data_IF_263733787611
#
_entry.id   IF_263733787611
#
_cell.length_a   1.000
_cell.length_b   1.000
_cell.length_c   1.000
_cell.angle_alpha   90.00
_cell.angle_beta   90.00
_cell.angle_gamma   90.00
#
_symmetry.space_group_name_H-M   'P 1'
#
loop_
_entity.id
_entity.type
_entity.pdbx_description
1 polymer ?
#
# COMPACT_ATOMS: atom_id res chain seq x y z
N UNK A 1 -0.18 -11.77 -33.29
CA UNK A 1 0.22 -11.46 -31.75
C UNK A 1 -0.53 -9.88 -31.25
N UNK A 2 -1.81 -9.72 -30.88
CA UNK A 2 -2.16 -8.78 -30.12
C UNK A 2 -1.02 -8.23 -29.20
N UNK A 3 -0.74 -7.08 -29.11
CA UNK A 3 0.62 -6.05 -28.25
C UNK A 3 -0.31 -6.30 -26.76
N UNK A 4 0.37 -6.60 -25.88
CA UNK A 4 -0.49 -6.43 -24.54
C UNK A 4 -1.12 -5.19 -24.29
N UNK A 5 -2.49 -5.15 -23.98
CA UNK A 5 -3.05 -3.57 -24.04
C UNK A 5 -2.39 -3.16 -22.60
N UNK A 6 -1.59 -1.64 -22.07
CA UNK A 6 -1.61 -1.01 -21.03
C UNK A 6 -3.07 -0.49 -20.76
N UNK A 7 -3.25 -0.08 -19.37
CA UNK A 7 -4.55 0.62 -18.85
C UNK A 7 -3.76 1.58 -18.24
N UNK A 8 -4.53 2.61 -18.41
CA UNK A 8 -4.35 3.74 -17.94
C UNK A 8 -5.42 4.75 -17.76
N UNK A 9 -5.59 5.38 -16.31
CA UNK A 9 -6.75 6.20 -15.37
C UNK A 9 -6.47 7.72 -15.91
N UNK A 10 -7.32 7.94 -16.78
CA UNK A 10 -7.62 9.56 -17.20
C UNK A 10 -8.61 10.02 -15.85
N UNK A 11 -8.29 11.42 -15.37
CA UNK A 11 -8.47 11.82 -13.72
C UNK A 11 -8.55 13.35 -13.57
N UNK A 12 -10.15 13.51 -14.11
CA UNK A 12 -10.14 14.73 -14.20
C UNK A 12 -10.39 15.91 -12.77
N UNK A 13 -9.82 16.67 -12.03
CA UNK A 13 -9.53 17.21 -11.32
C UNK A 13 -10.30 18.50 -10.51
N UNK A 14 -10.53 18.69 -9.51
CA UNK A 14 -11.50 19.75 -8.88
C UNK A 14 -10.16 21.00 -8.97
N UNK A 15 -11.06 22.31 -9.83
CA UNK A 15 -9.76 23.46 -10.38
C UNK A 15 -8.91 23.87 -9.12
N UNK A 16 -9.58 24.10 -7.62
CA UNK A 16 -9.72 24.30 -6.64
C UNK A 16 -8.96 23.85 -5.31
N UNK A 17 -9.22 22.56 -5.53
CA UNK A 17 -8.42 21.66 -4.51
C UNK A 17 -7.97 20.28 -5.15
N UNK A 18 -7.93 19.72 -6.45
CA UNK A 18 -7.33 19.16 -7.12
C UNK A 18 -7.43 16.93 -6.82
N UNK A 19 -8.55 17.26 -6.25
CA UNK A 19 -8.94 16.03 -5.71
C UNK A 19 -9.55 15.62 -7.34
N UNK A 20 -9.29 13.86 -7.43
CA UNK A 20 -9.88 13.21 -8.22
C UNK A 20 -11.69 13.45 -8.30
N UNK A 21 -11.83 14.19 -9.52
CA UNK A 21 -13.69 14.44 -9.45
C UNK A 21 -14.40 13.44 -10.20
N UNK A 22 -13.70 13.22 -11.30
CA UNK A 22 -14.09 12.32 -12.58
C UNK A 22 -12.81 11.36 -13.14
N UNK A 23 -13.20 10.13 -12.93
CA UNK A 23 -11.73 9.00 -13.12
C UNK A 23 -12.49 8.24 -14.26
N UNK A 24 -11.90 7.67 -15.52
CA UNK A 24 -12.46 6.69 -16.47
C UNK A 24 -11.11 6.51 -16.33
N UNK A 25 -10.77 4.84 -17.11
CA UNK A 25 -9.80 3.94 -16.68
C UNK A 25 -10.22 3.29 -18.57
N UNK A 26 -9.31 3.42 -19.29
CA UNK A 26 -9.11 2.85 -20.34
C UNK A 26 -7.66 2.25 -20.70
N UNK A 27 -7.76 1.28 -22.10
CA UNK A 27 -6.76 0.53 -22.21
C UNK A 27 -6.36 0.45 -23.95
N UNK A 28 -5.26 0.46 -24.17
CA UNK A 28 -4.64 0.49 -25.32
C UNK A 28 -3.35 0.31 -25.61
N UNK A 29 -3.58 -0.88 -26.64
CA UNK A 29 -1.95 -1.30 -27.36
C UNK A 29 -1.16 -0.05 -28.30
N UNK A 30 -2.16 1.07 -28.76
CA UNK A 30 -1.78 2.08 -29.40
C UNK A 30 -0.86 3.24 -28.65
N UNK A 31 0.15 2.80 -27.88
CA UNK A 31 0.90 3.59 -27.12
C UNK A 31 1.42 4.66 -28.36
N UNK A 32 2.05 4.87 -29.14
CA UNK A 32 2.27 5.54 -30.15
C UNK A 32 1.67 7.17 -30.63
N UNK A 33 0.59 7.02 -30.85
CA UNK A 33 -0.17 7.77 -30.75
C UNK A 33 -0.94 8.33 -29.56
N UNK A 34 -0.51 7.78 -28.25
CA UNK A 34 -0.61 8.57 -27.18
C UNK A 34 0.30 9.24 -26.90
N UNK A 35 1.59 9.11 -26.99
CA UNK A 35 3.04 9.67 -26.81
C UNK A 35 3.14 11.16 -27.98
N UNK A 36 2.51 10.88 -29.15
CA UNK A 36 2.56 12.45 -30.13
C UNK A 36 1.35 12.45 -29.50
N UNK A 37 0.43 12.68 -29.20
CA UNK A 37 -0.87 13.27 -28.47
C UNK A 37 -0.09 14.20 -27.12
N UNK A 38 0.73 13.47 -26.34
CA UNK A 38 1.67 13.61 -25.10
C UNK A 38 2.76 14.68 -25.63
N UNK A 39 3.19 14.97 -26.70
CA UNK A 39 4.35 15.56 -26.64
C UNK A 39 5.80 14.80 -26.38
N UNK A 40 5.36 13.24 -26.08
CA UNK A 40 6.15 12.62 -25.53
C UNK A 40 7.45 11.87 -26.53
N UNK A 41 8.79 12.61 -26.12
CA UNK A 41 10.01 11.75 -26.44
C UNK A 41 10.25 10.45 -25.79
N UNK A 42 10.32 9.41 -26.78
CA UNK A 42 10.05 7.62 -26.11
C UNK A 42 11.29 7.34 -25.50
N UNK A 43 12.54 8.43 -25.42
CA UNK A 43 13.88 8.27 -24.49
C UNK A 43 13.86 9.12 -23.54
N UNK A 44 12.86 9.50 -23.16
CA UNK A 44 12.52 10.07 -21.40
C UNK A 44 11.64 9.33 -20.97
N UNK A 45 10.48 8.75 -21.09
CA UNK A 45 9.59 8.16 -20.38
C UNK A 45 8.94 6.86 -21.46
N UNK A 46 9.71 5.82 -21.77
CA UNK A 46 9.67 4.53 -22.64
C UNK A 46 8.74 4.00 -22.23
N UNK A 47 8.03 4.00 -20.69
CA UNK A 47 6.60 2.85 -20.13
C UNK A 47 5.95 3.58 -19.27
N UNK A 48 5.76 4.94 -19.76
CA UNK A 48 5.04 6.00 -19.03
C UNK A 48 4.74 5.76 -17.74
N UNK A 49 5.75 5.89 -17.09
CA UNK A 49 5.90 6.09 -15.87
C UNK A 49 5.87 7.42 -14.72
N UNK A 50 5.39 8.51 -15.53
CA UNK A 50 4.86 9.29 -15.13
C UNK A 50 3.69 9.86 -15.30
N UNK A 51 3.14 11.21 -14.59
CA UNK A 51 1.85 11.81 -14.36
C UNK A 51 2.00 12.89 -15.56
N UNK A 52 1.03 12.78 -16.29
CA UNK A 52 0.94 14.28 -17.18
C UNK A 52 0.10 14.87 -16.75
N UNK A 53 0.04 16.32 -17.05
CA UNK A 53 -0.89 17.25 -16.87
C UNK A 53 -1.50 17.55 -18.09
N UNK A 54 -2.38 17.55 -18.13
CA UNK A 54 -3.61 17.61 -19.99
C UNK A 54 -4.60 18.80 -19.67
N UNK A 55 -4.46 19.89 -20.33
CA UNK A 55 -5.23 20.91 -20.55
C UNK A 55 -6.67 20.16 -21.70
N UNK A 56 -7.45 21.39 -20.96
CA UNK A 56 -9.12 20.52 -21.41
C UNK A 56 -8.87 19.91 -23.12
N UNK A 57 -8.69 21.00 -23.91
CA UNK A 57 -8.09 20.55 -25.37
C UNK A 57 -7.13 19.03 -25.50
N UNK A 58 -6.05 18.86 -24.55
CA UNK A 58 -5.66 17.49 -24.94
C UNK A 58 -6.23 16.41 -24.41
N UNK A 59 -7.11 16.68 -23.30
CA UNK A 59 -8.04 15.65 -22.98
C UNK A 59 -9.32 14.95 -24.43
N UNK A 60 -9.44 16.25 -24.86
CA UNK A 60 -11.14 16.01 -25.23
C UNK A 60 -10.25 15.44 -26.94
N UNK A 61 -8.84 15.59 -27.36
CA UNK A 61 -7.93 15.02 -27.93
C UNK A 61 -7.57 12.99 -27.72
N UNK A 62 -7.26 13.03 -26.63
CA UNK A 62 -7.08 11.29 -26.01
C UNK A 62 -8.37 11.07 -25.74
N UNK A 63 -9.92 11.63 -25.44
CA UNK A 63 -10.92 11.18 -25.40
C UNK A 63 -11.34 10.64 -26.82
N UNK A 64 -11.22 11.60 -27.68
CA UNK A 64 -11.52 10.93 -29.43
C UNK A 64 -10.58 10.05 -29.76
N UNK A 65 -9.10 9.94 -30.03
CA UNK A 65 -8.40 9.31 -30.38
C UNK A 65 -9.41 7.66 -29.99
N UNK A 66 -9.10 7.73 -28.39
CA UNK A 66 -9.41 6.25 -27.61
C UNK A 66 -10.85 6.06 -27.48
N UNK A 67 -11.77 6.93 -28.51
CA UNK A 67 -13.24 6.41 -28.00
C UNK A 67 -13.79 6.67 -26.45
N UNK A 68 -13.37 7.66 -25.63
CA UNK A 68 -13.58 7.35 -24.44
C UNK A 68 -14.76 8.22 -24.41
N UNK A 69 -15.67 7.77 -23.61
CA UNK A 69 -17.08 8.77 -22.83
C UNK A 69 -16.50 9.30 -21.51
N UNK A 70 -15.80 10.92 -21.50
CA UNK A 70 -15.76 11.20 -20.43
C UNK A 70 -15.73 12.59 -20.52
N UNK A 71 -16.96 12.67 -19.85
CA UNK A 71 -17.65 14.20 -19.26
C UNK A 71 -16.38 15.19 -18.45
N UNK A 72 -15.53 15.50 -19.01
CA UNK A 72 -14.83 16.38 -18.03
C UNK A 72 -15.17 17.89 -17.78
N UNK A 73 -16.28 18.66 -18.74
CA UNK A 73 -16.84 19.75 -18.17
C UNK A 73 -16.00 20.91 -18.20
N UNK A 74 -14.73 20.97 -19.11
CA UNK A 74 -13.66 21.75 -19.10
C UNK A 74 -12.34 21.44 -18.35
N UNK A 75 -12.20 20.46 -17.40
CA UNK A 75 -11.47 20.58 -16.62
C UNK A 75 -10.00 19.97 -17.23
N UNK A 76 -9.13 20.63 -16.60
CA UNK A 76 -7.38 19.85 -16.80
C UNK A 76 -7.74 18.03 -15.91
N UNK A 77 -7.23 17.28 -16.80
CA UNK A 77 -6.73 16.17 -15.94
C UNK A 77 -5.24 15.80 -15.58
N UNK A 78 -5.31 14.86 -14.92
CA UNK A 78 -4.23 13.88 -14.71
C UNK A 78 -4.39 12.63 -15.64
N UNK A 79 -3.16 12.29 -16.31
CA UNK A 79 -3.14 10.97 -17.37
C UNK A 79 -1.78 10.45 -16.58
N UNK A 80 -2.05 9.03 -16.24
CA UNK A 80 -1.05 8.07 -15.97
C UNK A 80 -1.62 6.70 -16.12
N UNK A 81 -0.28 5.82 -15.72
CA UNK A 81 -0.36 4.09 -16.61
C UNK A 81 -1.41 3.82 -15.26
N UNK A 82 -2.50 3.27 -15.04
CA UNK A 82 -2.97 2.08 -14.26
C UNK A 82 -2.23 0.73 -13.90
N UNK A 83 -1.63 0.94 -12.53
CA UNK A 83 -1.40 -0.28 -11.81
C UNK A 83 -1.89 -1.16 -11.31
N UNK A 84 -2.34 -1.95 -11.65
CA UNK A 84 -3.79 -2.77 -10.21
C UNK A 84 -2.88 -3.77 -9.20
N UNK A 85 -3.43 -2.74 -8.26
CA UNK A 85 -2.63 -3.29 -7.15
C UNK A 85 -3.01 -4.67 -6.23
N UNK A 86 -4.53 -5.07 -7.01
CA UNK A 86 -5.65 -5.83 -6.70
C UNK A 86 -6.46 -5.43 -5.63
N UNK A 87 -5.44 -4.62 -4.65
CA UNK A 87 -6.08 -4.12 -3.26
C UNK A 87 -7.28 -2.71 -3.20
N UNK A 88 -8.38 -3.33 -2.51
CA UNK A 88 -9.59 -2.34 -2.55
C UNK A 88 -9.36 -1.60 -1.24
N UNK A 89 -8.85 -0.32 -1.12
CA UNK A 89 -8.64 0.15 0.05
C UNK A 89 -10.12 0.79 0.63
N UNK A 90 -10.92 0.44 1.67
CA UNK A 90 -12.07 1.01 2.35
C UNK A 90 -12.31 2.09 2.54
N UNK A 91 -10.93 3.52 2.47
CA UNK A 91 -11.03 4.13 2.75
C UNK A 91 -10.47 5.14 1.95
N UNK A 92 -10.27 6.49 1.73
CA UNK A 92 -9.55 7.96 1.55
C UNK A 92 -7.85 7.65 1.92
N UNK A 93 -7.12 7.20 1.60
CA UNK A 93 -5.89 6.61 2.06
C UNK A 93 -4.79 7.07 0.43
N UNK A 94 -4.30 8.02 0.82
CA UNK A 94 -3.19 8.61 -0.73
C UNK A 94 -4.12 8.66 -1.84
N UNK A 95 -5.16 9.20 -1.69
CA UNK A 95 -6.24 9.38 -3.10
C UNK A 95 -6.17 10.67 -4.17
N UNK A 96 -5.37 11.39 -3.68
CA UNK A 96 -5.51 13.09 -3.52
C UNK A 96 -6.02 13.74 -3.58
N UNK A 97 -7.38 13.30 -2.08
CA UNK A 97 -7.85 14.24 -1.34
C UNK A 97 -7.31 15.06 -0.13
N UNK A 98 -6.12 14.72 0.37
CA UNK A 98 -5.48 15.39 1.05
C UNK A 98 -6.04 16.96 1.48
N UNK A 99 -5.82 17.86 0.58
CA UNK A 99 -6.10 19.27 0.53
C UNK A 99 -7.43 19.31 0.78
N UNK A 100 -8.40 18.79 -0.02
CA UNK A 100 -9.71 18.71 0.28
C UNK A 100 -10.04 18.63 1.64
N UNK A 101 -9.85 17.22 2.58
CA UNK A 101 -9.89 16.61 3.60
C UNK A 101 -9.56 17.44 4.86
N UNK A 102 -8.00 18.23 4.91
CA UNK A 102 -6.87 19.54 5.43
C UNK A 102 -7.85 20.64 5.41
N UNK A 103 -8.68 21.16 4.42
CA UNK A 103 -9.47 22.53 4.36
C UNK A 103 -10.68 22.65 4.93
N UNK A 104 -11.10 21.13 5.02
CA UNK A 104 -12.64 20.70 5.73
C UNK A 104 -12.60 20.05 6.97
N UNK A 105 -11.23 20.30 7.23
CA UNK A 105 -11.18 19.65 9.09
C UNK A 105 -11.26 18.65 9.31
N UNK A 106 -11.12 17.36 7.85
CA UNK A 106 -11.05 16.08 8.35
C UNK A 106 -10.20 15.69 9.05
N UNK A 107 -9.20 16.15 8.39
CA UNK A 107 -7.58 15.52 8.11
C UNK A 107 -6.83 16.76 9.07
N UNK A 108 -6.16 16.34 9.82
CA UNK A 108 -5.41 17.71 10.90
C UNK A 108 -4.63 17.39 10.50
N UNK A 109 -3.66 16.49 9.80
CA UNK A 109 -2.15 16.43 9.03
C UNK A 109 -2.34 15.68 7.50
N UNK A 110 -1.07 16.06 7.24
CA UNK A 110 -0.88 15.08 5.62
C UNK A 110 0.47 15.37 5.00
N UNK A 111 0.89 14.62 4.65
CA UNK A 111 2.33 15.13 3.72
C UNK A 111 2.11 14.61 2.45
N UNK A 112 2.51 15.11 1.36
CA UNK A 112 2.75 14.90 -0.46
C UNK A 112 4.43 14.91 -0.13
N UNK A 113 4.92 13.88 -1.26
CA UNK A 113 6.17 13.66 -1.70
C UNK A 113 6.39 14.46 -2.72
N UNK A 114 7.41 15.51 -2.70
CA UNK A 114 7.81 16.20 -3.86
C UNK A 114 8.80 16.13 -4.29
N UNK A 115 8.45 16.48 -6.13
CA UNK A 115 9.12 16.30 -7.11
C UNK A 115 9.50 17.61 -8.29
N UNK A 116 9.88 18.22 -8.39
CA UNK A 116 10.03 19.37 -8.90
C UNK A 116 9.90 19.12 -10.46
N UNK A 117 10.23 17.80 -11.28
CA UNK A 117 9.86 17.43 -12.43
C UNK A 117 8.87 17.23 -12.81
N UNK A 118 7.72 17.20 -11.34
CA UNK A 118 6.76 16.30 -11.91
C UNK A 118 5.36 17.45 -11.98
N UNK A 119 4.79 17.94 -12.78
CA UNK A 119 3.60 18.63 -12.70
C UNK A 119 2.96 18.43 -11.73
N UNK A 120 2.23 17.71 -11.58
CA UNK A 120 1.16 17.28 -10.87
C UNK A 120 1.75 17.59 -8.90
N UNK A 121 2.83 17.39 -8.31
CA UNK A 121 3.50 18.09 -7.15
C UNK A 121 3.95 19.07 -7.26
N UNK A 122 4.24 19.84 -8.06
CA UNK A 122 4.39 21.03 -8.36
C UNK A 122 2.88 21.85 -7.92
N UNK A 123 2.27 21.74 -8.85
CA UNK A 123 0.66 22.43 -8.74
C UNK A 123 0.07 22.02 -7.44
N UNK A 124 0.15 20.79 -7.17
CA UNK A 124 -0.67 20.41 -6.13
C UNK A 124 -0.02 21.27 -4.84
N UNK A 125 1.43 21.31 -4.41
CA UNK A 125 2.10 22.19 -3.43
C UNK A 125 1.77 23.67 -3.63
N UNK A 126 1.76 24.46 -4.96
CA UNK A 126 1.01 25.44 -5.12
C UNK A 126 -0.65 25.84 -4.24
N UNK A 127 -1.33 24.90 -4.16
CA UNK A 127 -2.35 25.13 -3.84
C UNK A 127 -2.29 24.96 -2.58
N UNK A 128 -1.94 24.17 -2.13
CA UNK A 128 -1.76 23.62 -0.07
C UNK A 128 -0.98 25.45 0.08
N UNK A 129 0.05 25.94 -0.89
CA UNK A 129 0.99 27.04 0.07
C UNK A 129 -0.44 28.33 -0.19
N UNK A 130 -1.28 28.47 -1.41
CA UNK A 130 -2.44 29.22 -1.21
C UNK A 130 -3.24 28.91 0.14
N UNK A 131 -3.50 27.99 0.66
CA UNK A 131 -3.93 27.81 2.20
C UNK A 131 -3.05 27.97 3.21
N UNK A 132 -1.30 28.20 2.91
CA UNK A 132 -0.79 28.27 4.00
C UNK A 132 -0.57 29.85 4.03
N UNK A 133 -0.57 30.64 2.57
CA UNK A 133 -0.74 32.12 3.07
C UNK A 133 -1.77 32.48 3.59
N UNK A 134 -2.82 32.03 3.41
CA UNK A 134 -4.36 32.27 4.02
C UNK A 134 -4.08 32.03 5.64
N UNK A 135 -3.15 31.83 5.73
CA UNK A 135 -3.60 30.83 7.68
C UNK A 135 -4.18 29.57 8.03
N UNK A 136 -4.41 29.39 7.04
CA UNK A 136 -5.49 27.69 7.16
C UNK A 136 -4.66 27.15 7.73
N UNK A 137 -3.56 26.45 6.84
CA UNK A 137 -2.56 25.71 7.23
C UNK A 137 -1.11 26.42 7.15
N UNK A 138 -0.57 25.54 8.29
CA UNK A 138 0.86 25.30 7.77
C UNK A 138 1.59 24.45 7.31
N UNK A 139 2.84 24.45 7.21
CA UNK A 139 3.78 23.63 5.75
C UNK A 139 4.96 23.18 6.75
N UNK A 140 6.07 22.43 6.83
CA UNK A 140 7.49 22.10 6.89
C UNK A 140 7.75 21.66 5.85
N UNK A 141 9.05 22.02 4.91
CA UNK A 141 9.25 21.32 3.72
C UNK A 141 11.31 20.56 3.75
N UNK A 142 10.92 19.78 3.73
CA UNK A 142 12.29 18.86 3.54
C UNK A 142 12.66 18.22 1.86
N UNK A 143 13.22 19.27 1.63
CA UNK A 143 13.32 19.48 0.29
C UNK A 143 14.76 19.67 -0.27
N UNK A 144 14.98 18.80 -0.89
CA UNK A 144 16.72 18.76 -1.33
C UNK A 144 17.03 18.44 -3.02
N UNK A 145 18.40 18.92 -3.41
CA UNK A 145 18.64 18.62 -4.86
C UNK A 145 18.61 17.10 -4.57
N UNK A 146 18.49 16.73 -5.75
CA UNK A 146 18.26 15.57 -6.10
C UNK A 146 19.70 15.25 -6.96
N UNK A 147 20.53 14.06 -6.44
CA UNK A 147 22.28 13.81 -6.41
C UNK A 147 22.45 13.47 -7.92
N UNK A 148 21.41 12.89 -8.68
CA UNK A 148 21.54 12.76 -9.77
C UNK A 148 21.10 13.10 -11.03
N UNK A 149 20.81 13.95 -10.74
CA UNK A 149 19.65 15.01 -11.37
C UNK A 149 20.20 16.61 -10.98
N UNK A 150 21.27 17.09 -11.21
CA UNK A 150 21.23 18.55 -10.98
C UNK A 150 20.18 19.53 -11.64
N UNK A 151 19.63 20.47 -10.21
CA UNK A 151 18.55 21.40 -10.45
C UNK A 151 17.08 20.58 -10.22
N UNK A 152 16.84 19.14 -10.22
CA UNK A 152 15.75 18.31 -9.79
C UNK A 152 15.99 18.29 -8.38
N UNK A 153 14.86 18.95 -7.76
CA UNK A 153 14.53 19.08 -6.40
C UNK A 153 13.17 18.10 -5.99
N UNK A 154 13.78 16.89 -4.90
CA UNK A 154 12.87 16.31 -4.35
C UNK A 154 12.74 16.12 -2.72
N UNK A 155 11.75 15.50 -2.52
CA UNK A 155 11.66 15.89 -0.70
C UNK A 155 10.07 15.01 -0.12
N UNK A 156 10.01 15.88 0.64
CA UNK A 156 8.48 15.81 1.81
C UNK A 156 8.06 16.95 2.24
N UNK A 157 6.81 17.62 1.85
CA UNK A 157 6.21 18.46 2.84
C UNK A 157 5.29 17.76 3.30
N UNK A 158 5.21 18.41 4.86
CA UNK A 158 4.65 18.59 5.50
C UNK A 158 3.44 19.34 5.89
N UNK A 159 1.93 19.06 5.96
CA UNK A 159 1.43 20.22 5.90
C UNK A 159 0.43 19.69 7.52
N UNK A 160 0.06 20.52 8.06
CA UNK A 160 -0.80 20.62 9.41
C UNK A 160 -1.82 21.39 9.50
N UNK A 161 -3.05 21.53 9.97
CA UNK A 161 -4.06 22.69 10.27
C UNK A 161 -3.10 23.80 11.14
N UNK A 162 -3.18 25.33 10.89
CA UNK A 162 -3.27 25.90 12.18
C UNK A 162 -3.64 25.44 13.24
N UNK A 163 -2.96 25.41 14.55
CA UNK A 163 -2.85 25.10 15.80
C UNK A 163 -2.60 23.29 15.76
N UNK A 164 -2.76 22.69 15.11
CA UNK A 164 -2.12 21.41 14.94
C UNK A 164 -0.74 21.08 14.83
N UNK A 165 0.28 22.68 14.73
CA UNK A 165 1.34 21.95 14.49
C UNK A 165 2.44 21.23 15.35
N UNK A 166 2.09 20.93 16.34
CA UNK A 166 2.86 19.96 17.29
C UNK A 166 2.46 18.56 16.86
N UNK A 167 1.89 18.33 15.81
CA UNK A 167 1.92 16.60 14.94
C UNK A 167 3.42 16.83 14.53
N UNK A 168 4.22 18.06 14.22
CA UNK A 168 5.53 17.63 13.17
C UNK A 168 6.29 17.11 14.11
N UNK A 169 6.53 17.47 15.35
CA UNK A 169 7.86 16.82 16.50
C UNK A 169 7.49 16.05 16.54
N UNK A 170 6.06 15.14 16.63
CA UNK A 170 5.40 14.09 16.98
C UNK A 170 5.85 13.38 16.14
N UNK A 171 5.94 13.42 14.94
CA UNK A 171 5.73 12.45 13.70
C UNK A 171 7.33 12.34 13.58
N UNK A 172 8.62 13.37 13.90
CA UNK A 172 9.51 13.27 14.08
C UNK A 172 9.94 12.39 15.13
N UNK A 173 10.00 12.56 16.29
CA UNK A 173 9.64 11.53 17.35
C UNK A 173 9.61 10.37 17.09
N UNK A 174 8.87 9.80 16.47
CA UNK A 174 8.30 8.51 15.90
C UNK A 174 9.44 7.88 15.32
N UNK A 175 9.95 8.70 13.77
CA UNK A 175 10.14 8.37 13.04
C UNK A 175 11.41 7.97 13.53
N UNK A 176 12.22 8.83 14.17
CA UNK A 176 13.61 8.80 14.57
C UNK A 176 13.51 7.61 15.97
N UNK A 177 12.59 7.11 16.31
CA UNK A 177 13.06 5.77 17.15
C UNK A 177 12.15 4.45 16.12
N UNK A 178 11.38 4.86 15.22
CA UNK A 178 11.22 4.08 14.33
C UNK A 178 12.29 2.49 14.73
N UNK A 179 11.68 1.37 14.64
CA UNK A 179 12.72 0.25 14.89
C UNK A 179 14.25 -0.15 15.73
N UNK A 180 13.95 1.13 16.72
CA UNK A 180 15.32 1.07 17.29
C UNK A 180 15.54 -0.29 18.22
N UNK A 181 14.31 -0.75 19.21
CA UNK A 181 14.65 -2.01 19.70
C UNK A 181 13.32 -3.36 18.94
N UNK A 182 13.32 -2.93 17.96
CA UNK A 182 12.61 -4.00 17.44
C UNK A 182 11.12 -4.50 18.20
N UNK A 183 10.67 -2.96 18.81
CA UNK A 183 9.33 -3.11 18.94
C UNK A 183 8.16 -3.12 18.40
N UNK A 184 7.81 -3.40 17.29
CA UNK A 184 6.57 -3.68 16.86
C UNK A 184 6.30 -2.06 15.64
N UNK A 185 6.87 -2.76 14.28
CA UNK A 185 6.30 -1.62 13.26
C UNK A 185 4.85 -1.27 13.34
N UNK A 186 3.72 -2.26 13.85
CA UNK A 186 2.12 -2.18 14.05
C UNK A 186 2.02 -1.01 14.20
N UNK A 187 2.83 -0.78 16.44
CA UNK A 187 1.92 0.28 17.34
C UNK A 187 2.66 2.13 16.42
N UNK A 188 3.68 1.69 16.21
CA UNK A 188 4.38 3.01 15.56
C UNK A 188 3.33 3.20 13.97
N UNK A 189 3.00 2.42 13.52
CA UNK A 189 2.03 2.37 12.25
C UNK A 189 0.53 2.80 12.48
N UNK A 190 0.03 2.87 13.70
CA UNK A 190 -1.24 3.45 14.37
C UNK A 190 -0.26 4.66 14.99
N UNK A 191 0.28 4.61 15.30
CA UNK A 191 0.65 6.38 15.95
C UNK A 191 1.15 6.91 14.91
N UNK A 192 1.58 6.65 13.79
CA UNK A 192 1.52 7.47 12.68
C UNK A 192 0.55 8.02 11.85
N UNK A 193 -0.59 6.82 11.80
CA UNK A 193 -1.55 7.56 11.47
C UNK A 193 -2.56 7.83 11.91
N UNK A 194 -2.79 7.85 13.66
CA UNK A 194 -3.31 8.56 14.54
C UNK A 194 -2.94 10.06 14.31
N UNK A 195 -1.51 10.40 14.00
CA UNK A 195 -1.40 11.70 13.78
C UNK A 195 -1.84 11.90 12.66
N UNK A 196 -1.86 11.60 11.45
CA UNK A 196 -2.42 11.49 10.31
C UNK A 196 -4.40 11.83 10.24
N UNK A 197 -4.70 11.64 11.64
CA UNK A 197 -6.09 11.57 11.81
C UNK A 197 -6.95 10.31 11.34
N UNK A 198 -6.21 9.35 11.04
CA UNK A 198 -6.93 7.78 10.79
C UNK A 198 -7.86 7.61 11.70
N UNK A 199 -8.83 6.83 12.01
CA UNK A 199 -9.00 5.81 12.98
C UNK A 199 -8.70 4.83 13.53
N UNK A 200 -9.12 4.00 14.57
CA UNK A 200 -8.46 2.30 14.86
C UNK A 200 -8.21 1.77 13.92
N UNK A 201 -9.61 1.17 13.32
CA UNK A 201 -10.28 0.16 12.42
C UNK A 201 -9.46 0.26 11.13
N UNK A 202 -9.27 1.71 10.51
CA UNK A 202 -8.38 2.25 9.08
C UNK A 202 -6.88 2.09 9.63
N UNK A 203 -6.14 2.21 10.36
CA UNK A 203 -5.15 1.68 11.17
C UNK A 203 -5.00 0.31 11.37
N UNK A 204 -5.71 -0.46 11.58
CA UNK A 204 -6.02 -1.79 11.57
C UNK A 204 -6.17 -2.75 10.71
N UNK A 205 -6.86 -2.06 9.44
CA UNK A 205 -6.93 -2.48 8.03
C UNK A 205 -5.39 -2.34 7.46
N UNK A 206 -5.10 -0.87 7.65
CA UNK A 206 -3.92 -0.93 6.59
C UNK A 206 -2.53 -1.98 7.04
N UNK A 207 -2.85 -2.18 8.28
CA UNK A 207 -1.57 -2.91 9.18
C UNK A 207 -1.37 -4.28 8.57
N UNK A 208 -2.86 -4.68 9.01
CA UNK A 208 -3.07 -6.19 7.93
C UNK A 208 -2.96 -6.29 6.40
N UNK A 209 -3.30 -5.58 5.90
CA UNK A 209 -2.91 -5.15 4.39
C UNK A 209 -1.60 -5.44 4.33
N UNK A 210 -0.78 -4.56 4.58
CA UNK A 210 0.42 -4.56 4.53
C UNK A 210 0.80 -5.83 5.08
N UNK A 211 1.13 -6.31 6.03
CA UNK A 211 1.05 -8.21 7.05
C UNK A 211 1.05 -9.00 5.85
N UNK A 212 0.04 -8.58 4.98
CA UNK A 212 -0.64 -9.65 4.14
C UNK A 212 0.21 -9.59 2.87
N UNK A 213 0.73 -8.17 2.33
CA UNK A 213 1.85 -8.13 1.21
C UNK A 213 2.82 -7.97 1.17
N UNK A 214 3.28 -8.21 2.19
CA UNK A 214 4.47 -8.99 2.90
C UNK A 214 5.69 -7.87 1.91
N UNK A 215 5.30 -6.68 1.85
CA UNK A 215 5.85 -5.51 1.92
C UNK A 215 7.10 -5.18 2.80
N UNK A 216 8.34 -5.24 2.58
CA UNK A 216 9.26 -4.75 3.52
C UNK A 216 9.08 -4.56 5.56
N UNK A 217 8.41 -3.74 5.47
CA UNK A 217 8.20 -3.25 6.79
C UNK A 217 7.96 -4.41 8.06
N UNK A 218 6.82 -5.56 7.12
CA UNK A 218 6.45 -6.49 7.77
C UNK A 218 7.08 -7.87 7.29
N UNK A 219 8.07 -7.67 6.91
CA UNK A 219 9.06 -9.25 6.40
C UNK A 219 8.54 -9.99 5.17
N UNK A 220 8.89 -11.58 5.62
CA UNK A 220 8.09 -12.16 4.65
C UNK A 220 7.25 -12.81 5.26
N UNK A 221 5.67 -13.07 4.80
CA UNK A 221 4.78 -13.47 5.02
C UNK A 221 4.33 -14.49 4.67
N UNK A 222 4.24 -15.21 5.10
CA UNK A 222 4.10 -16.65 5.04
C UNK A 222 2.84 -17.95 6.06
N UNK A 223 2.52 -18.78 5.17
CA UNK A 223 1.40 -19.71 5.72
C UNK A 223 1.92 -21.38 6.26
N UNK A 224 1.63 -21.38 7.16
CA UNK A 224 1.43 -23.09 7.38
C UNK A 224 0.20 -23.49 8.27
N UNK A 225 0.31 -24.86 6.96
CA UNK A 225 -1.07 -25.88 7.81
C UNK A 225 -0.65 -25.67 9.50
N UNK A 226 -1.29 -26.24 10.62
CA UNK A 226 -1.21 -26.88 11.58
C UNK A 226 -2.31 -27.59 11.89
N UNK A 227 -2.04 -28.83 12.71
CA UNK A 227 -2.71 -30.24 12.61
C UNK A 227 -3.85 -29.44 14.56
N UNK A 228 -4.38 -30.15 15.03
CA UNK A 228 -5.02 -29.60 16.59
C UNK A 228 -4.23 -29.71 17.79
N UNK A 229 -3.25 -30.67 17.69
CA UNK A 229 -2.35 -30.57 18.95
C UNK A 229 -1.36 -29.09 18.24
N UNK A 230 -0.80 -29.26 17.60
CA UNK A 230 -0.33 -27.53 17.31
C UNK A 230 -0.99 -26.83 17.22
N UNK A 231 -2.54 -26.70 16.86
CA UNK A 231 -3.41 -25.20 17.52
C UNK A 231 -3.38 -24.97 18.54
N UNK A 232 -3.75 -26.09 19.68
CA UNK A 232 -4.13 -26.05 20.83
C UNK A 232 -2.77 -25.39 21.43
N UNK A 233 -1.35 -25.87 21.16
CA UNK A 233 0.02 -25.15 21.58
C UNK A 233 -0.25 -23.83 21.30
N UNK A 234 -0.54 -23.43 19.94
CA UNK A 234 -0.74 -22.06 20.03
C UNK A 234 -1.47 -21.25 20.68
N UNK A 235 -2.47 -21.75 20.85
CA UNK A 235 -3.79 -21.13 22.16
C UNK A 235 -2.67 -20.42 23.05
N UNK A 236 -2.37 -21.83 23.33
CA UNK A 236 -2.17 -21.74 24.70
C UNK A 236 -0.27 -20.74 24.65
N UNK A 237 0.72 -20.96 23.85
CA UNK A 237 1.37 -19.62 23.13
C UNK A 237 0.61 -18.38 23.61
N UNK A 238 0.06 -18.19 23.69
CA UNK A 238 -1.28 -16.90 23.10
C UNK A 238 -0.30 -16.02 21.81
N UNK A 239 -0.42 -17.48 20.71
CA UNK A 239 -0.07 -16.84 19.54
C UNK A 239 0.87 -16.23 19.13
N UNK A 240 2.15 -16.42 19.93
CA UNK A 240 3.57 -15.61 20.31
C UNK A 240 4.27 -16.46 19.93
N UNK A 241 3.74 -17.44 19.31
CA UNK A 241 5.59 -18.56 18.03
C UNK A 241 4.56 -19.57 17.50
N UNK A 242 5.46 -20.25 16.46
CA UNK A 242 4.98 -21.43 16.07
C UNK A 242 5.38 -22.84 16.81
N UNK A 243 4.47 -23.65 17.08
CA UNK A 243 4.31 -24.42 17.60
C UNK A 243 5.57 -25.76 17.41
N UNK A 244 5.83 -26.86 17.84
CA UNK A 244 7.10 -27.74 17.58
C UNK A 244 6.25 -28.40 17.03
N UNK A 245 7.39 -29.16 15.66
CA UNK A 245 6.89 -30.10 15.01
C UNK A 245 7.40 -31.40 14.88
N UNK A 246 6.75 -32.44 14.87
CA UNK A 246 7.72 -33.64 14.65
C UNK A 246 8.41 -34.00 14.26
N UNK A 247 8.03 -34.02 12.31
CA UNK A 247 8.92 -33.80 11.25
C UNK A 247 9.96 -33.34 11.58
N UNK A 248 10.99 -33.48 10.14
CA UNK A 248 12.40 -33.30 10.43
C UNK A 248 11.79 -31.66 9.34
N UNK A 249 10.92 -31.69 9.06
CA UNK A 249 10.52 -30.30 7.86
C UNK A 249 9.40 -30.22 8.12
N UNK A 250 9.36 -29.09 8.12
CA UNK A 250 7.29 -28.43 8.06
C UNK A 250 7.39 -27.55 6.45
N UNK A 251 6.17 -27.59 5.47
CA UNK A 251 5.67 -26.97 4.41
C UNK A 251 5.29 -25.75 4.69
N UNK A 252 6.28 -24.60 4.11
CA UNK A 252 5.89 -23.00 4.61
C UNK A 252 5.68 -22.93 2.83
N UNK A 253 4.01 -21.97 3.11
CA UNK A 253 3.54 -21.15 1.92
C UNK A 253 3.38 -19.90 1.80
N UNK A 254 3.84 -19.37 0.69
CA UNK A 254 4.26 -17.91 0.19
C UNK A 254 2.43 -16.99 0.47
N UNK A 255 2.22 -16.40 1.28
CA UNK A 255 0.66 -15.65 1.90
C UNK A 255 0.58 -14.94 0.37
N UNK A 256 1.43 -14.40 -0.32
CA UNK A 256 0.89 -13.70 -2.03
C UNK A 256 0.58 -15.09 -2.76
N UNK A 257 0.50 -16.13 -2.59
CA UNK A 257 0.45 -16.97 -3.81
C UNK A 257 -0.53 -18.43 -3.49
N UNK A 258 -0.71 -18.04 -1.69
CA UNK A 258 -1.75 -19.26 -1.20
C UNK A 258 -3.09 -18.57 -0.41
N UNK A 259 -3.61 -18.27 -1.24
CA UNK A 259 -5.18 -17.78 -1.15
C UNK A 259 -6.24 -18.60 -0.20
N UNK A 260 -7.60 -18.07 -0.19
CA UNK A 260 -8.56 -18.43 0.95
C UNK A 260 -9.31 -19.65 0.16
N UNK A 261 -9.56 -19.91 -1.48
CA UNK A 261 -9.59 -21.29 -2.26
C UNK A 261 -8.89 -22.40 -1.94
N UNK A 262 -7.62 -21.99 -2.50
CA UNK A 262 -6.77 -23.07 -1.93
C UNK A 262 -6.50 -23.71 -0.70
N UNK A 263 -6.74 -22.91 0.63
CA UNK A 263 -6.55 -23.07 1.71
C UNK A 263 -8.13 -24.18 2.18
N UNK A 264 -9.22 -23.65 1.84
CA UNK A 264 -10.31 -24.38 1.82
C UNK A 264 -10.17 -25.27 1.09
N UNK A 265 -9.78 -25.64 0.08
CA UNK A 265 -9.36 -26.93 -0.76
C UNK A 265 -8.72 -28.10 0.10
N UNK A 266 -7.60 -27.59 0.25
CA UNK A 266 -6.75 -28.63 1.33
C UNK A 266 -7.25 -28.89 2.77
N UNK A 267 -8.00 -28.14 3.00
CA UNK A 267 -8.50 -28.21 4.31
C UNK A 267 -10.00 -29.43 4.21
N UNK A 268 -10.59 -29.47 3.22
CA UNK A 268 -11.44 -30.05 2.53
C UNK A 268 -10.84 -31.83 2.13
N UNK A 269 -9.42 -31.65 1.85
CA UNK A 269 -9.17 -33.14 1.15
C UNK A 269 -8.15 -33.85 2.08
N UNK A 270 -7.37 -32.95 3.41
CA UNK A 270 -7.02 -33.01 4.57
C UNK A 270 -7.44 -33.34 5.46
N UNK A 271 -7.84 -34.08 6.43
CA UNK A 271 -8.98 -33.86 7.58
C UNK A 271 -7.84 -33.97 8.82
N UNK A 272 -6.22 -34.06 8.76
CA UNK A 272 -5.66 -34.13 9.58
C UNK A 272 -5.21 -32.02 10.03
N UNK A 273 -5.81 -31.15 9.05
CA UNK A 273 -5.26 -29.89 9.17
C UNK A 273 -6.50 -29.22 9.91
N UNK A 274 -6.35 -28.44 11.28
CA UNK A 274 -7.00 -27.83 11.86
C UNK A 274 -7.13 -26.18 11.24
N UNK A 275 -5.96 -25.72 11.18
CA UNK A 275 -6.03 -24.34 10.98
C UNK A 275 -4.77 -23.81 9.47
N UNK A 276 -5.01 -22.72 8.84
CA UNK A 276 -3.95 -22.27 8.28
C UNK A 276 -3.90 -20.83 9.50
N UNK A 277 -2.59 -20.89 9.90
CA UNK A 277 -1.78 -19.43 10.38
C UNK A 277 -0.76 -18.99 9.60
N UNK A 278 -0.46 -17.92 9.58
CA UNK A 278 0.02 -16.56 8.78
C UNK A 278 1.20 -16.37 10.16
N UNK A 279 2.52 -16.14 9.49
CA UNK A 279 3.37 -15.61 10.16
C UNK A 279 4.45 -14.70 9.55
N UNK A 280 4.99 -13.66 10.47
CA UNK A 280 5.98 -12.42 9.89
C UNK A 280 7.25 -12.36 10.28
N UNK A 281 8.42 -12.71 9.26
CA UNK A 281 9.56 -12.91 9.89
C UNK A 281 10.89 -12.22 9.14
N UNK A 282 11.54 -11.55 9.37
CA UNK A 282 12.49 -10.79 8.50
C UNK A 282 13.43 -12.09 7.77
N UNK A 283 13.17 -11.85 6.20
CA UNK A 283 13.25 -12.82 5.29
C UNK A 283 14.64 -13.09 5.48
N UNK A 284 16.07 -12.13 6.11
CA UNK A 284 16.98 -12.63 6.12
C UNK A 284 17.40 -13.84 7.12
N UNK A 285 15.80 -14.40 7.69
CA UNK A 285 16.51 -15.55 8.95
C UNK A 285 16.24 -16.63 8.47
N UNK A 286 15.57 -16.58 6.90
CA UNK A 286 14.49 -17.82 6.33
C UNK A 286 14.96 -17.81 5.24
N UNK A 287 15.46 -17.02 4.56
CA UNK A 287 15.92 -16.97 3.02
C UNK A 287 17.51 -18.01 2.67
N UNK A 288 18.27 -18.62 3.63
CA UNK A 288 19.25 -19.33 3.19
C UNK A 288 18.38 -20.73 3.33
N UNK A 289 17.08 -21.16 3.75
CA UNK A 289 16.14 -22.54 3.65
C UNK A 289 15.68 -22.85 2.56
N UNK A 290 15.31 -21.86 1.47
CA UNK A 290 14.32 -21.76 0.53
C UNK A 290 14.46 -20.79 -0.49
N UNK A 291 14.79 -20.87 -1.84
CA UNK A 291 14.33 -19.75 -2.81
C UNK A 291 12.85 -19.11 -2.85
N UNK A 292 13.08 -18.21 -2.28
CA UNK A 292 11.51 -17.63 -2.05
C UNK A 292 10.88 -16.97 -3.21
N UNK A 293 11.36 -16.92 -4.23
CA UNK A 293 11.71 -16.41 -5.69
C UNK A 293 10.42 -17.14 -6.60
N UNK A 294 10.75 -18.05 -5.75
CA UNK A 294 9.62 -19.29 -6.35
C UNK A 294 8.37 -19.12 -5.47
N UNK A 295 7.12 -19.32 -5.90
CA UNK A 295 5.75 -19.53 -5.54
C UNK A 295 5.77 -20.15 -4.29
N UNK A 296 6.67 -21.00 -4.17
CA UNK A 296 6.09 -22.46 -3.25
C UNK A 296 5.57 -23.72 -3.65
N UNK A 297 5.04 -24.29 -3.05
CA UNK A 297 5.49 -24.59 -1.01
C UNK A 297 6.83 -24.75 -1.21
N UNK A 298 7.11 -24.38 0.07
CA UNK A 298 8.82 -24.71 0.64
C UNK A 298 8.87 -25.93 1.68
N UNK A 299 9.66 -26.92 1.73
CA UNK A 299 10.48 -27.41 2.53
C UNK A 299 11.07 -26.57 3.78
N UNK A 300 11.26 -26.64 5.12
CA UNK A 300 11.66 -25.76 5.67
C UNK A 300 11.94 -26.63 6.93
N UNK A 301 13.50 -26.37 7.06
CA UNK A 301 14.00 -27.67 8.45
C UNK A 301 12.98 -26.93 9.94
N UNK A 302 12.66 -27.98 10.41
CA UNK A 302 12.18 -27.86 11.90
C UNK A 302 12.98 -27.33 12.91
N UNK A 303 14.17 -27.06 12.70
CA UNK A 303 15.25 -27.04 13.31
C UNK A 303 15.09 -25.31 12.98
N UNK A 304 14.44 -24.75 12.26
CA UNK A 304 14.81 -23.12 12.68
C UNK A 304 13.40 -22.45 13.17
N UNK A 305 12.39 -22.89 13.73
CA UNK A 305 11.42 -22.96 14.48
C UNK A 305 11.78 -22.18 15.82
N UNK A 306 12.90 -22.28 15.94
CA UNK A 306 13.62 -21.28 17.35
C UNK A 306 13.89 -20.16 16.96
N UNK A 307 14.92 -20.36 15.89
CA UNK A 307 15.21 -18.85 14.97
C UNK A 307 14.00 -18.06 14.96
N UNK A 308 12.63 -18.42 13.99
CA UNK A 308 11.59 -17.83 13.47
C UNK A 308 11.17 -17.46 14.51
N UNK A 309 10.22 -18.13 15.91
CA UNK A 309 10.15 -17.87 17.08
C UNK A 309 10.78 -16.44 17.58
N UNK A 310 12.00 -16.55 17.51
CA UNK A 310 12.66 -15.24 18.04
C UNK A 310 12.53 -14.32 17.26
N UNK A 311 12.27 -14.30 15.78
CA UNK A 311 12.69 -13.20 15.10
C UNK A 311 10.56 -12.68 14.67
N UNK A 312 9.81 -13.09 15.25
CA UNK A 312 8.62 -12.92 14.85
C UNK A 312 8.21 -11.48 14.66
N UNK A 313 7.97 -10.85 13.49
CA UNK A 313 7.62 -9.30 13.75
C UNK A 313 5.83 -9.10 13.99
N UNK A 314 5.16 -9.69 14.61
CA UNK A 314 3.57 -9.90 14.67
C UNK A 314 3.41 -11.24 15.57
N UNK A 315 2.32 -11.33 16.28
CA UNK A 315 1.63 -12.42 16.64
C UNK A 315 1.19 -12.79 14.92
N UNK A 316 1.15 -14.56 16.01
CA UNK A 316 0.71 -15.83 14.70
C UNK A 316 -0.60 -15.25 14.50
N UNK A 317 -1.42 -15.63 13.61
CA UNK A 317 -2.36 -15.33 13.30
C UNK A 317 -3.74 -16.50 12.28
N UNK A 318 -4.52 -16.69 12.48
CA UNK A 318 -5.39 -17.88 11.99
C UNK A 318 -5.78 -16.92 10.84
N UNK A 319 -5.70 -17.95 9.92
CA UNK A 319 -6.16 -17.50 8.69
C UNK A 319 -7.80 -18.11 8.42
N UNK A 320 -7.85 -19.29 8.36
CA UNK A 320 -9.17 -20.33 8.52
C UNK A 320 -9.12 -21.44 9.42
N UNK A 321 -10.07 -21.83 10.15
CA UNK A 321 -10.02 -22.67 10.93
C UNK A 321 -11.06 -23.74 10.78
N UNK A 322 -10.91 -25.10 11.49
CA UNK A 322 -11.66 -25.80 10.62
C UNK A 322 -13.20 -25.78 11.85
N UNK A 323 -13.99 -25.25 11.94
CA UNK A 323 -15.22 -24.77 12.25
C UNK A 323 -15.45 -25.90 13.97
N UNK A 324 -15.63 -24.86 14.93
CA UNK A 324 -16.99 -25.14 15.33
C UNK A 324 -18.18 -24.81 14.55
N UNK A 325 -19.10 -24.88 14.03
CA UNK A 325 -20.15 -24.78 13.50
C UNK A 325 -21.09 -23.96 14.06
N UNK A 326 -20.51 -22.35 13.60
CA UNK A 326 -21.43 -21.30 14.68
C UNK A 326 -21.53 -19.79 13.36
N UNK A 327 -22.51 -20.06 12.99
CA UNK A 327 -22.76 -19.12 11.58
C UNK A 327 -22.02 -17.36 10.96
N UNK A 328 -22.49 -17.32 9.94
CA UNK A 328 -21.87 -15.77 10.26
C UNK A 328 -22.58 -14.81 10.35
N UNK A 329 -21.13 -14.28 11.34
CA UNK A 329 -22.05 -12.67 11.67
C UNK A 329 -22.01 -11.76 10.96
N UNK A 330 -23.02 -11.72 10.70
CA UNK A 330 -23.68 -10.52 9.51
C UNK A 330 -22.89 -9.48 10.36
N UNK A 331 -22.04 -9.09 8.44
CA UNK A 331 -21.79 -7.72 8.11
C UNK A 331 -22.72 -6.84 8.33
N UNK A 332 -23.09 -5.97 9.35
CA UNK A 332 -23.97 -4.85 9.69
C UNK A 332 -23.65 -3.42 8.94
N UNK A 333 -23.77 -3.14 8.20
CA UNK A 333 -23.68 -2.15 7.24
C UNK A 333 -23.86 -0.29 7.51
#
# INVERSE_FOLDING_TARGET
>A
MQRPKTSFILSAVDPDLLYPWLEVRFETDDLDTLRRILELDAARDADFERVYLLTPAEVAVVCHAFGIGFEHGSREAFLFKHVDTGVRIPYLVHTGYELALMVQGRKPFGFIDFDSDSPRSVKLKEKFDAYVAQGVLHSQEFIFDAAARPGRRIGQILYTRKGEEWRLPALEFIRQNINRHGDGCENMERLEGALLGYEKWQNDWWIDHLAQSGISLYGASSIVKVDRKQYDWLVHAGFRALPPVDAPTFTLHSSQWFDEEAMQAAMRDDPTIEAFVQFNVGLVHIMHAADFRTGGPYEIPASLIPTINRHLLRAVRVLIQRGDGSAPVARRG
#
